data_IF_055586344800
#
_entry.id   IF_055586344800
#
_cell.length_a   1.000
_cell.length_b   1.000
_cell.length_c   1.000
_cell.angle_alpha   90.00
_cell.angle_beta   90.00
_cell.angle_gamma   90.00
#
_symmetry.space_group_name_H-M   'P 1'
#
loop_
_entity.id
_entity.type
_entity.pdbx_description
1 polymer ?
#
# COMPACT_ATOMS: atom_id res chain seq x y z
N UNK A 1 1.92 -3.12 70.19
CA UNK A 1 0.37 -3.12 70.09
C UNK A 1 -0.26 -4.53 68.79
N UNK A 2 -0.78 -5.10 69.14
CA UNK A 2 -1.98 -5.72 68.30
C UNK A 2 -1.65 -5.64 67.25
N UNK A 3 -1.06 -7.82 67.29
CA UNK A 3 -1.81 -9.15 66.00
C UNK A 3 -3.26 -8.30 65.59
N UNK A 4 -3.61 -9.63 65.02
CA UNK A 4 -3.21 -10.72 63.87
C UNK A 4 -3.81 -11.35 62.24
N UNK A 5 -3.73 -11.86 62.27
CA UNK A 5 -4.55 -12.71 61.38
C UNK A 5 -3.96 -14.13 60.80
N UNK A 6 -4.45 -15.23 61.81
CA UNK A 6 -5.69 -15.79 61.75
C UNK A 6 -5.95 -16.70 60.44
N UNK A 7 -6.35 -17.91 60.25
CA UNK A 7 -6.48 -19.05 61.04
C UNK A 7 -6.73 -20.26 60.08
N UNK A 8 -6.00 -21.32 60.15
CA UNK A 8 -6.51 -22.70 60.95
C UNK A 8 -8.26 -23.31 60.43
N UNK A 9 -8.33 -24.36 60.29
CA UNK A 9 -7.76 -25.61 60.70
C UNK A 9 -8.48 -26.79 60.54
N UNK A 10 -8.38 -28.29 59.56
CA UNK A 10 -7.99 -29.16 60.36
C UNK A 10 -9.20 -30.54 60.40
N UNK A 11 -9.23 -31.35 60.13
CA UNK A 11 -8.92 -32.59 61.57
C UNK A 11 -8.89 -33.78 60.53
N UNK A 12 -7.54 -34.74 60.26
CA UNK A 12 -7.25 -35.70 62.09
C UNK A 12 -8.21 -37.38 61.83
N UNK A 13 -7.80 -38.10 62.09
CA UNK A 13 -6.47 -38.60 62.86
C UNK A 13 -6.43 -40.11 62.01
N UNK A 14 -5.62 -41.07 61.76
CA UNK A 14 -4.01 -41.52 62.21
C UNK A 14 -4.83 -42.40 63.15
N UNK A 15 -4.37 -43.36 63.06
CA UNK A 15 -3.59 -44.63 63.95
C UNK A 15 -3.22 -45.84 63.27
N UNK A 16 -2.32 -47.10 63.10
CA UNK A 16 -1.23 -46.60 63.05
C UNK A 16 -0.59 -48.28 63.10
N UNK A 17 0.39 -49.12 62.18
CA UNK A 17 1.42 -50.23 62.45
C UNK A 17 0.63 -51.28 62.22
N UNK A 18 1.24 -52.59 61.83
CA UNK A 18 2.55 -53.07 61.49
C UNK A 18 2.50 -54.11 60.71
N UNK A 19 3.12 -54.17 60.06
CA UNK A 19 4.15 -55.39 58.98
C UNK A 19 3.20 -56.98 59.14
N UNK A 20 3.80 -58.17 58.02
CA UNK A 20 4.44 -59.27 58.01
C UNK A 20 4.25 -59.23 56.56
N UNK A 21 5.66 -59.70 55.78
CA UNK A 21 6.40 -60.61 55.40
C UNK A 21 5.75 -61.04 53.46
N UNK A 22 6.61 -61.10 52.78
CA UNK A 22 7.76 -62.28 51.66
C UNK A 22 6.47 -63.26 51.51
N UNK A 23 6.28 -63.37 49.95
CA UNK A 23 7.31 -64.06 48.82
C UNK A 23 6.25 -64.68 47.81
N UNK A 24 6.29 -65.54 47.02
CA UNK A 24 7.37 -64.72 45.79
C UNK A 24 6.62 -65.88 44.25
N UNK A 25 6.92 -65.48 43.06
CA UNK A 25 6.66 -66.44 42.12
C UNK A 25 6.10 -67.13 41.44
N UNK A 26 5.59 -67.51 40.35
CA UNK A 26 6.17 -66.90 38.96
C UNK A 26 5.54 -67.83 37.95
N UNK A 27 5.41 -67.88 36.52
CA UNK A 27 5.68 -68.46 35.96
C UNK A 27 4.08 -68.62 34.30
N UNK A 28 4.28 -68.65 33.30
CA UNK A 28 3.88 -68.78 31.73
C UNK A 28 2.67 -69.56 31.60
N UNK A 29 2.19 -68.39 30.34
CA UNK A 29 1.86 -69.09 28.51
C UNK A 29 1.67 -70.16 28.52
N UNK A 30 0.55 -70.94 27.43
CA UNK A 30 -0.01 -69.91 26.09
C UNK A 30 -0.83 -70.97 25.37
N UNK A 31 -1.61 -70.14 24.37
CA UNK A 31 -1.92 -70.34 22.94
C UNK A 31 -3.45 -71.20 23.54
N UNK A 32 -3.72 -70.72 21.98
CA UNK A 32 -4.54 -71.66 20.52
C UNK A 32 -6.56 -71.37 20.58
N UNK A 33 -6.68 -70.73 19.52
CA UNK A 33 -7.54 -70.96 18.49
C UNK A 33 -8.76 -71.51 18.78
N UNK A 34 -9.81 -71.20 18.17
CA UNK A 34 -11.01 -71.85 17.03
C UNK A 34 -12.26 -70.96 16.79
N UNK A 35 -12.72 -70.85 15.84
CA UNK A 35 -14.20 -71.12 15.11
C UNK A 35 -15.00 -69.42 15.57
N UNK A 36 -15.38 -69.63 14.40
CA UNK A 36 -15.67 -68.53 13.74
C UNK A 36 -17.54 -68.97 14.00
N UNK A 37 -18.72 -67.51 14.38
CA UNK A 37 -19.77 -67.64 13.58
C UNK A 37 -20.47 -66.40 14.02
N UNK A 38 -21.16 -65.15 13.09
CA UNK A 38 -22.19 -64.57 12.75
C UNK A 38 -23.05 -63.74 13.50
N UNK A 39 -22.56 -62.51 13.16
CA UNK A 39 -23.03 -61.23 13.19
C UNK A 39 -23.97 -60.74 14.12
N UNK A 40 -23.29 -58.97 15.06
CA UNK A 40 -24.50 -58.49 15.11
C UNK A 40 -23.96 -57.17 15.12
N UNK A 41 -24.35 -55.94 14.51
CA UNK A 41 -24.12 -55.06 13.83
C UNK A 41 -24.10 -54.09 15.19
N UNK A 42 -22.58 -52.94 15.30
CA UNK A 42 -22.59 -51.74 16.30
C UNK A 42 -23.01 -50.54 15.27
N UNK A 43 -23.82 -50.27 15.83
CA UNK A 43 -23.99 -48.83 15.02
C UNK A 43 -22.94 -47.62 15.47
N UNK A 44 -22.66 -47.63 13.90
CA UNK A 44 -20.99 -46.14 13.64
C UNK A 44 -21.71 -45.32 14.16
N UNK A 45 -21.49 -44.78 15.56
CA UNK A 45 -21.98 -43.04 15.27
C UNK A 45 -21.54 -42.32 14.28
N UNK A 46 -22.14 -41.12 14.03
CA UNK A 46 -21.65 -40.28 12.64
C UNK A 46 -20.32 -39.49 13.65
N UNK A 47 -19.21 -39.58 13.34
CA UNK A 47 -18.01 -38.26 13.58
C UNK A 47 -18.34 -37.43 12.72
N UNK A 48 -19.66 -36.63 13.23
CA UNK A 48 -19.76 -34.91 12.74
C UNK A 48 -18.26 -34.45 12.69
N UNK A 49 -18.70 -33.61 11.60
CA UNK A 49 -17.58 -33.07 10.58
C UNK A 49 -16.67 -31.55 11.53
N UNK A 50 -16.12 -31.77 12.84
CA UNK A 50 -15.68 -30.54 13.36
C UNK A 50 -14.48 -30.15 12.63
N UNK A 51 -13.37 -31.11 11.81
CA UNK A 51 -11.99 -31.05 11.17
C UNK A 51 -12.28 -29.58 10.25
N UNK A 52 -13.09 -29.86 9.27
CA UNK A 52 -12.87 -29.20 7.77
C UNK A 52 -13.18 -27.45 7.89
N UNK A 53 -13.89 -26.95 9.18
CA UNK A 53 -14.10 -25.53 9.40
C UNK A 53 -12.79 -24.75 10.08
N UNK A 54 -11.84 -25.32 10.59
CA UNK A 54 -10.62 -24.60 11.30
C UNK A 54 -9.45 -24.72 10.32
N UNK A 55 -9.43 -24.94 8.98
CA UNK A 55 -8.75 -24.98 7.65
C UNK A 55 -9.11 -24.10 6.68
N UNK A 56 -10.31 -23.76 6.88
CA UNK A 56 -10.95 -23.11 6.07
C UNK A 56 -10.93 -21.48 6.59
N UNK A 57 -10.97 -21.26 8.02
CA UNK A 57 -10.82 -19.99 8.14
C UNK A 57 -9.17 -19.59 8.19
N UNK A 58 -8.44 -20.67 8.22
CA UNK A 58 -6.86 -20.21 7.95
C UNK A 58 -6.78 -19.70 6.11
N UNK A 59 -7.45 -20.66 5.59
CA UNK A 59 -7.26 -20.04 3.72
C UNK A 59 -7.75 -18.56 3.52
N UNK A 60 -8.63 -18.52 4.46
CA UNK A 60 -9.60 -16.92 4.72
C UNK A 60 -8.50 -15.82 4.57
N UNK A 61 -8.15 -15.78 6.07
CA UNK A 61 -7.31 -15.08 6.63
C UNK A 61 -5.42 -15.23 5.60
N UNK A 62 -5.29 -15.95 4.68
CA UNK A 62 -4.02 -15.63 4.34
C UNK A 62 -4.90 -14.50 2.98
N UNK A 63 -5.37 -13.41 3.16
CA UNK A 63 -5.47 -12.43 2.73
C UNK A 63 -3.88 -12.16 1.57
N UNK A 64 -4.16 -12.41 0.57
CA UNK A 64 -2.81 -12.16 -0.45
C UNK A 64 -2.74 -10.72 -0.53
N UNK A 65 -1.45 -10.35 0.22
CA UNK A 65 -1.61 -8.66 -0.28
C UNK A 65 -1.81 -8.56 -1.84
N UNK A 66 -2.41 -7.17 -2.04
CA UNK A 66 -2.42 -7.32 -3.59
C UNK A 66 -0.71 -6.80 -3.69
N UNK A 67 -0.39 -7.58 -4.61
CA UNK A 67 0.54 -7.24 -4.89
C UNK A 67 0.53 -5.83 -5.69
N UNK A 68 1.90 -4.84 -5.30
CA UNK A 68 1.67 -3.49 -5.57
C UNK A 68 2.91 -3.65 -6.45
N UNK A 69 3.17 -2.41 -7.72
CA UNK A 69 4.07 -2.65 -8.49
C UNK A 69 4.17 -0.83 -8.03
N UNK A 70 6.01 -0.81 -7.64
CA UNK A 70 6.33 1.28 -7.90
C UNK A 70 6.54 1.38 -9.01
N UNK A 71 6.41 2.55 -9.86
CA UNK A 71 6.77 2.73 -11.40
C UNK A 71 7.39 4.43 -10.80
N UNK A 72 8.85 4.58 -10.82
CA UNK A 72 9.03 5.94 -10.85
C UNK A 72 9.65 6.33 -12.33
N UNK A 73 8.83 7.30 -12.20
CA UNK A 73 9.23 8.35 -13.62
C UNK A 73 10.21 10.00 -13.02
N UNK A 74 11.00 9.67 -13.68
CA UNK A 74 11.70 11.45 -13.23
C UNK A 74 12.07 12.06 -14.89
N UNK A 75 11.81 13.44 -14.33
CA UNK A 75 11.40 13.90 -15.52
C UNK A 75 12.67 15.92 -15.06
N UNK A 76 13.75 16.04 -16.11
CA UNK A 76 14.30 16.92 -15.80
C UNK A 76 14.77 17.97 -16.69
N UNK A 77 14.61 18.84 -16.78
CA UNK A 77 14.69 20.15 -17.27
C UNK A 77 15.99 20.29 -18.73
N UNK A 78 15.77 21.10 -19.49
CA UNK A 78 15.13 22.49 -19.69
C UNK A 78 13.95 21.98 -19.77
N UNK A 79 12.83 22.48 -19.08
CA UNK A 79 11.13 22.56 -18.94
C UNK A 79 10.88 23.98 -20.42
N UNK A 80 9.81 23.58 -20.89
CA UNK A 80 9.51 24.42 -22.36
C UNK A 80 8.37 25.89 -21.16
N UNK A 81 8.60 26.62 -21.64
CA UNK A 81 7.82 27.63 -20.73
C UNK A 81 6.47 28.04 -22.03
N UNK A 82 5.31 26.93 -22.18
CA UNK A 82 4.68 27.62 -23.14
C UNK A 82 5.04 29.21 -24.05
N UNK A 83 6.21 29.64 -24.88
CA UNK A 83 5.90 30.21 -25.19
C UNK A 83 6.05 31.81 -24.66
N UNK A 84 6.24 31.48 -23.04
CA UNK A 84 6.37 33.03 -22.33
C UNK A 84 7.56 33.95 -22.47
N UNK A 85 8.43 33.40 -23.29
CA UNK A 85 9.72 34.45 -23.39
C UNK A 85 10.73 34.28 -22.44
N UNK A 86 10.63 32.98 -21.18
CA UNK A 86 11.63 33.16 -20.37
C UNK A 86 12.32 32.23 -20.85
N UNK A 87 13.71 31.97 -20.05
CA UNK A 87 14.81 31.30 -20.20
C UNK A 87 13.93 29.88 -19.89
N UNK A 88 14.56 28.78 -20.35
CA UNK A 88 13.65 27.24 -20.09
C UNK A 88 14.03 26.73 -18.70
N UNK A 89 12.92 26.45 -18.44
CA UNK A 89 12.52 25.96 -17.00
C UNK A 89 12.69 27.17 -16.01
N UNK A 90 12.68 28.52 -16.35
CA UNK A 90 12.16 29.48 -15.35
C UNK A 90 10.75 29.33 -15.31
N UNK A 91 10.06 29.70 -14.59
CA UNK A 91 8.53 29.67 -13.67
C UNK A 91 8.34 31.78 -14.04
N UNK A 92 7.66 31.89 -15.05
CA UNK A 92 7.72 33.46 -14.97
C UNK A 92 6.98 34.01 -13.77
N UNK A 93 7.69 35.14 -13.50
CA UNK A 93 7.16 36.02 -12.24
C UNK A 93 6.03 36.62 -12.79
N UNK A 94 5.15 36.85 -11.81
CA UNK A 94 3.87 37.28 -11.52
C UNK A 94 2.88 37.29 -12.56
N UNK A 95 3.13 35.92 -13.40
CA UNK A 95 2.58 35.56 -14.44
C UNK A 95 1.16 34.10 -14.08
N UNK A 96 -0.16 34.63 -14.36
CA UNK A 96 -0.79 32.98 -14.34
C UNK A 96 -1.20 32.44 -15.21
N UNK A 97 -0.33 32.65 -16.61
CA UNK A 97 0.13 31.61 -17.31
C UNK A 97 1.27 30.81 -16.99
N UNK A 98 1.95 30.86 -15.91
CA UNK A 98 3.11 29.78 -15.63
C UNK A 98 3.78 29.15 -16.70
N UNK A 99 3.91 27.61 -16.11
CA UNK A 99 5.12 26.71 -16.58
C UNK A 99 4.09 25.23 -16.46
N UNK A 100 4.05 24.68 -17.41
CA UNK A 100 3.41 23.72 -17.14
C UNK A 100 4.31 22.30 -17.90
N UNK A 101 4.23 21.01 -17.36
CA UNK A 101 4.68 20.41 -17.81
C UNK A 101 4.33 18.82 -18.30
N UNK A 102 3.73 18.34 -18.95
CA UNK A 102 3.01 16.90 -19.30
C UNK A 102 3.70 16.10 -19.67
N UNK A 103 3.36 14.34 -19.24
CA UNK A 103 4.01 13.26 -19.97
C UNK A 103 2.69 12.43 -19.94
N UNK A 104 2.90 11.71 -20.88
CA UNK A 104 2.04 10.46 -21.24
C UNK A 104 2.65 8.82 -20.44
N UNK A 105 1.61 8.27 -19.66
CA UNK A 105 2.34 7.30 -19.02
C UNK A 105 1.52 6.26 -19.36
N UNK A 106 2.07 4.86 -19.99
CA UNK A 106 1.53 4.25 -19.80
C UNK A 106 2.06 2.73 -19.31
N UNK A 107 1.02 1.40 -19.74
CA UNK A 107 1.61 -0.20 -19.23
C UNK A 107 1.58 0.10 -17.91
N UNK A 108 0.93 0.96 -17.42
CA UNK A 108 0.69 0.40 -15.86
C UNK A 108 -0.21 -0.14 -15.38
N UNK A 109 -0.18 -0.94 -14.19
CA UNK A 109 -1.82 -1.74 -14.07
C UNK A 109 -2.98 -0.99 -13.82
N UNK A 110 -4.08 -1.74 -13.12
CA UNK A 110 -5.59 -1.22 -12.82
C UNK A 110 -6.13 0.35 -12.21
N UNK A 111 -4.94 0.31 -11.19
CA UNK A 111 -5.69 1.32 -10.17
C UNK A 111 -4.38 1.60 -9.52
N UNK A 112 -4.58 3.11 -9.08
CA UNK A 112 -3.24 3.44 -8.45
C UNK A 112 -3.90 3.58 -7.03
N UNK A 113 -2.66 3.09 -6.04
CA UNK A 113 -2.63 2.77 -4.63
C UNK A 113 -1.77 3.96 -3.82
N UNK A 114 -1.20 4.37 -4.78
CA UNK A 114 0.21 5.77 -3.93
C UNK A 114 0.15 6.42 -4.94
N UNK A 115 0.58 7.81 -4.88
CA UNK A 115 1.35 8.66 -5.85
C UNK A 115 2.28 9.20 -4.54
N UNK A 116 3.44 9.62 -4.87
CA UNK A 116 4.28 10.51 -4.24
C UNK A 116 5.02 11.58 -5.54
N UNK A 117 5.21 12.43 -5.26
CA UNK A 117 5.69 13.39 -6.26
C UNK A 117 6.88 14.28 -5.27
N UNK A 118 8.63 13.87 -6.28
CA UNK A 118 9.45 14.99 -5.71
C UNK A 118 9.57 16.41 -6.54
N UNK A 119 10.06 17.41 -5.83
CA UNK A 119 10.03 18.75 -6.72
C UNK A 119 11.63 19.33 -6.52
N UNK A 120 11.96 19.45 -7.34
CA UNK A 120 13.69 20.54 -7.39
C UNK A 120 13.18 21.13 -8.06
N UNK A 121 13.34 22.47 -7.56
CA UNK A 121 13.17 24.02 -7.66
C UNK A 121 14.20 25.13 -7.17
N UNK A 122 14.68 25.18 -8.32
CA UNK A 122 15.74 26.56 -7.56
C UNK A 122 15.74 27.94 -7.05
N UNK A 123 15.92 28.60 -6.32
CA UNK A 123 15.92 30.31 -6.42
C UNK A 123 14.18 30.50 -6.27
N UNK A 124 14.53 31.88 -6.08
CA UNK A 124 12.64 32.24 -6.05
C UNK A 124 12.57 32.63 -4.65
N UNK A 125 11.08 32.60 -4.07
CA UNK A 125 10.24 33.01 -3.21
C UNK A 125 9.16 31.66 -3.17
N UNK A 126 9.52 30.94 -2.22
CA UNK A 126 8.58 29.88 -1.86
C UNK A 126 7.40 30.36 -1.76
N UNK A 127 6.94 31.51 -1.28
CA UNK A 127 5.96 31.81 -0.29
C UNK A 127 5.07 32.71 -1.94
N UNK A 128 5.73 32.38 -3.07
CA UNK A 128 5.50 32.99 -4.26
C UNK A 128 4.57 31.74 -5.12
N UNK A 129 5.02 30.99 -4.95
CA UNK A 129 4.46 29.48 -5.76
C UNK A 129 3.68 28.52 -5.35
N UNK A 130 2.34 28.86 -6.66
CA UNK A 130 1.37 28.19 -6.83
C UNK A 130 1.46 26.80 -7.73
N UNK A 131 1.17 25.93 -7.44
CA UNK A 131 1.47 24.35 -7.91
C UNK A 131 0.50 23.18 -8.07
N UNK A 132 0.13 22.52 -9.00
CA UNK A 132 -0.78 21.42 -9.10
C UNK A 132 -0.20 20.23 -9.86
N UNK A 133 -0.57 19.09 -9.62
CA UNK A 133 -0.58 17.70 -10.22
C UNK A 133 -1.96 17.25 -10.87
N UNK A 134 -2.03 17.06 -12.10
CA UNK A 134 -3.24 16.57 -12.40
C UNK A 134 -2.91 15.21 -13.41
N UNK A 135 -4.31 14.46 -13.62
CA UNK A 135 -4.10 13.10 -14.27
C UNK A 135 -5.32 13.35 -15.37
N UNK A 136 -4.85 13.57 -16.50
CA UNK A 136 -6.35 13.71 -17.99
C UNK A 136 -7.05 14.81 -17.21
N UNK A 137 -8.20 14.36 -17.13
CA UNK A 137 -9.70 15.11 -16.49
C UNK A 137 -9.95 14.96 -15.46
N UNK A 138 -8.70 14.26 -14.26
CA UNK A 138 -9.35 13.81 -12.84
C UNK A 138 -9.28 15.20 -11.65
N UNK A 139 -9.84 15.25 -10.93
CA UNK A 139 -9.44 17.08 -9.77
C UNK A 139 -7.91 16.83 -9.91
N UNK A 140 -7.35 17.95 -10.11
CA UNK A 140 -6.24 18.82 -9.88
C UNK A 140 -6.09 18.59 -8.05
N UNK A 141 -4.56 18.16 -7.88
CA UNK A 141 -4.15 18.35 -6.26
C UNK A 141 -3.36 19.11 -6.13
N UNK A 142 -3.59 20.41 -5.34
CA UNK A 142 -2.90 21.29 -5.23
C UNK A 142 -1.44 20.77 -4.31
N UNK A 143 -0.02 21.17 -5.48
CA UNK A 143 0.83 21.00 -4.20
C UNK A 143 1.98 22.09 -3.37
N UNK A 144 1.31 23.02 -4.03
CA UNK A 144 1.89 24.12 -3.11
C UNK A 144 0.65 25.45 -3.27
N UNK A 145 0.40 26.14 -2.25
CA UNK A 145 -0.48 27.03 -2.19
C UNK A 145 0.02 28.06 -1.94
N UNK A 146 1.41 29.07 -2.15
CA UNK A 146 1.89 30.65 -1.49
C UNK A 146 2.14 30.15 -0.12
N UNK A 147 3.21 28.90 -0.25
CA UNK A 147 3.45 28.95 1.57
C UNK A 147 3.77 30.06 2.24
N UNK A 148 3.47 29.92 3.57
CA UNK A 148 3.66 30.27 4.80
C UNK A 148 2.51 31.54 4.33
N UNK A 149 2.05 31.66 3.73
CA UNK A 149 0.55 32.72 3.82
C UNK A 149 -0.21 32.84 5.00
N UNK A 150 -0.28 33.73 5.53
CA UNK A 150 -1.27 34.23 6.49
C UNK A 150 -1.77 35.38 6.68
N UNK A 151 -3.08 35.70 7.34
CA UNK A 151 -3.43 36.90 7.56
C UNK A 151 -2.81 37.68 7.92
N UNK A 152 -1.49 37.17 8.85
CA UNK A 152 -0.10 38.90 9.54
C UNK A 152 0.95 38.69 8.05
N UNK A 153 0.83 37.42 7.12
CA UNK A 153 2.29 37.32 6.58
C UNK A 153 1.76 37.40 5.13
N UNK A 154 1.53 38.26 4.25
CA UNK A 154 0.28 38.13 3.04
C UNK A 154 1.60 37.40 2.01
N UNK A 155 2.75 37.67 1.79
CA UNK A 155 3.96 37.16 1.19
C UNK A 155 4.14 36.15 1.37
N UNK A 156 3.88 35.31 2.33
CA UNK A 156 4.83 33.72 2.60
C UNK A 156 5.64 33.58 2.84
N UNK A 157 6.70 32.54 2.77
CA UNK A 157 7.66 32.43 3.14
C UNK A 157 8.69 32.75 2.36
N UNK A 158 9.47 33.29 2.58
CA UNK A 158 10.53 33.78 1.74
C UNK A 158 11.99 32.59 1.77
N UNK A 159 11.51 31.67 1.91
CA UNK A 159 13.06 30.98 1.94
C UNK A 159 12.99 30.68 -0.19
N UNK A 160 14.11 29.93 -0.66
CA UNK A 160 14.37 29.78 -1.81
C UNK A 160 14.87 28.48 -2.02
N UNK A 161 13.79 28.19 -2.86
CA UNK A 161 13.06 26.43 -3.53
C UNK A 161 12.77 25.62 -2.66
N UNK A 162 13.33 24.39 -3.26
CA UNK A 162 12.16 23.65 -2.67
C UNK A 162 12.95 22.19 -3.05
N UNK A 163 13.50 21.13 -2.54
CA UNK A 163 13.80 19.95 -2.34
C UNK A 163 13.41 18.58 -1.61
N UNK A 164 11.89 18.85 -2.38
CA UNK A 164 11.02 18.40 -1.41
C UNK A 164 10.57 16.52 -2.17
N UNK A 165 10.04 15.86 -1.35
CA UNK A 165 9.26 14.58 -1.53
C UNK A 165 7.26 15.03 -0.75
N UNK A 166 6.64 14.99 -1.36
CA UNK A 166 5.47 15.11 -1.50
C UNK A 166 4.87 13.57 -1.50
N UNK A 167 4.19 13.45 -0.15
CA UNK A 167 3.42 12.23 -0.14
C UNK A 167 2.30 12.34 0.68
N UNK A 168 1.11 11.74 0.35
CA UNK A 168 0.27 11.71 1.55
C UNK A 168 0.04 11.02 2.99
N UNK A 169 1.43 10.13 3.14
CA UNK A 169 1.41 9.62 4.31
C UNK A 169 2.43 10.31 5.31
N UNK A 170 3.14 11.43 4.81
CA UNK A 170 3.75 12.44 5.44
C UNK A 170 3.41 12.81 6.99
N UNK A 171 3.63 13.21 7.63
CA UNK A 171 3.46 14.17 9.28
C UNK A 171 3.04 15.37 9.11
N UNK A 172 3.28 15.99 8.60
CA UNK A 172 2.61 17.65 8.26
C UNK A 172 2.93 17.97 6.72
N UNK A 173 1.43 18.93 6.61
CA UNK A 173 1.56 19.80 5.02
C UNK A 173 2.89 20.79 5.26
N UNK A 174 3.12 21.19 3.77
CA UNK A 174 4.03 21.79 3.43
C UNK A 174 3.77 23.24 3.77
N UNK A 175 2.35 23.69 3.48
CA UNK A 175 2.19 25.20 3.99
C UNK A 175 2.69 25.65 4.96
N UNK A 176 2.78 25.24 6.30
CA UNK A 176 3.68 25.94 7.11
C UNK A 176 4.50 24.97 8.03
N UNK A 177 5.62 24.87 6.99
CA UNK A 177 6.93 23.64 7.15
C UNK A 177 8.10 24.67 8.21
N UNK A 178 7.96 25.65 8.29
CA UNK A 178 8.67 26.55 9.60
C UNK A 178 8.05 25.76 10.66
N UNK A 179 7.07 25.77 11.12
CA UNK A 179 6.56 25.39 12.32
C UNK A 179 7.09 24.13 12.98
N UNK A 180 7.71 23.27 12.04
CA UNK A 180 7.79 22.02 11.90
C UNK A 180 9.58 21.85 12.12
N UNK A 181 10.17 22.73 12.29
CA UNK A 181 11.91 22.43 12.17
C UNK A 181 12.33 21.99 11.18
N UNK A 182 12.33 23.09 9.89
CA UNK A 182 12.87 22.38 8.70
C UNK A 182 13.80 21.94 8.64
N UNK A 183 14.78 21.29 7.19
CA UNK A 183 15.84 21.26 7.15
C UNK A 183 15.98 22.00 6.11
N UNK A 184 17.59 22.51 5.60
CA UNK A 184 17.75 22.98 4.50
C UNK A 184 18.80 22.30 3.18
N UNK A 185 18.98 22.20 2.27
CA UNK A 185 20.61 21.92 1.84
C UNK A 185 21.28 23.10 1.20
N UNK A 186 22.30 22.74 1.02
CA UNK A 186 23.33 24.09 0.78
C UNK A 186 22.99 25.03 0.01
N UNK A 187 22.18 24.77 -0.56
CA UNK A 187 21.06 25.85 -1.96
C UNK A 187 20.45 26.33 -1.32
N UNK A 188 19.79 26.50 0.04
CA UNK A 188 18.92 26.96 0.93
C UNK A 188 17.58 26.70 0.45
N UNK A 189 17.43 25.38 -0.06
CA UNK A 189 16.01 24.65 -0.51
C UNK A 189 15.89 23.67 0.53
N UNK A 190 14.00 24.04 1.02
CA UNK A 190 13.65 23.45 2.15
C UNK A 190 13.55 21.63 1.37
N UNK A 191 14.05 21.00 2.38
CA UNK A 191 14.30 19.33 2.74
C UNK A 191 13.35 18.52 2.79
N UNK A 192 12.87 17.27 2.93
CA UNK A 192 12.47 16.24 3.42
C UNK A 192 11.09 15.92 3.08
N UNK A 193 10.03 14.97 3.84
CA UNK A 193 8.59 14.37 3.61
C UNK A 193 7.76 15.28 4.12
N UNK A 194 6.93 15.69 2.61
CA UNK A 194 5.65 16.49 3.51
C UNK A 194 4.26 16.00 2.96
N UNK A 195 3.54 16.53 3.19
CA UNK A 195 1.98 16.66 2.69
C UNK A 195 2.35 17.59 1.45
N UNK A 196 1.61 17.37 0.49
CA UNK A 196 1.23 18.41 -0.40
C UNK A 196 0.37 19.44 0.27
N UNK A 197 0.24 20.85 -0.10
CA UNK A 197 -0.51 21.68 0.61
C UNK A 197 -2.26 21.64 0.39
N UNK A 198 -2.70 21.30 -0.82
CA UNK A 198 -3.90 21.01 -1.07
C UNK A 198 -4.72 21.98 -0.93
N UNK A 199 -4.93 23.09 -0.26
CA UNK A 199 -5.33 24.03 -0.13
C UNK A 199 -5.45 24.42 -1.37
N UNK A 200 -7.24 25.34 -1.69
CA UNK A 200 -7.46 26.12 -3.11
C UNK A 200 -7.28 27.34 -2.97
N UNK A 201 -7.32 27.79 -1.64
CA UNK A 201 -7.09 29.14 -1.54
C UNK A 201 -5.98 29.35 0.24
N UNK A 202 -4.57 30.20 0.34
CA UNK A 202 -4.24 29.91 0.88
C UNK A 202 -4.59 30.20 2.64
N UNK A 203 -5.19 30.82 2.73
CA UNK A 203 -5.96 30.90 4.13
C UNK A 203 -7.33 29.98 4.54
N UNK A 204 -7.00 28.70 3.66
CA UNK A 204 -8.81 27.95 3.48
C UNK A 204 -8.20 27.12 4.81
N UNK A 205 -9.11 26.15 5.08
CA UNK A 205 -8.69 25.27 6.58
C UNK A 205 -9.19 24.08 5.92
N UNK A 206 -9.79 23.79 4.84
CA UNK A 206 -10.20 23.00 4.12
C UNK A 206 -8.76 22.48 3.07
N UNK A 207 -8.38 21.08 2.67
CA UNK A 207 -7.56 20.81 1.76
C UNK A 207 -7.69 19.47 1.53
N UNK A 208 -7.27 19.04 0.06
CA UNK A 208 -6.99 18.18 -0.68
C UNK A 208 -5.46 17.21 -0.37
N UNK A 209 -5.58 15.87 -0.63
CA UNK A 209 -4.82 15.40 -0.76
C UNK A 209 -3.97 14.58 -2.33
N UNK A 210 -2.98 14.12 -2.09
CA UNK A 210 -2.54 13.40 -3.10
C UNK A 210 -3.24 11.84 -3.22
N UNK A 211 -4.08 11.56 -2.12
CA UNK A 211 -4.52 10.27 -1.56
C UNK A 211 -5.70 10.23 -2.94
N UNK A 212 -6.21 11.48 -3.44
CA UNK A 212 -7.47 11.75 -4.32
C UNK A 212 -7.11 10.93 -5.82
N UNK A 213 -5.89 10.58 -5.80
CA UNK A 213 -5.81 9.57 -7.23
C UNK A 213 -5.50 8.30 -6.78
N UNK A 214 -6.06 8.09 -5.79
CA UNK A 214 -6.06 6.46 -5.25
C UNK A 214 -7.20 5.54 -5.65
N UNK A 215 -7.20 4.79 -6.13
CA UNK A 215 -7.94 3.96 -7.14
C UNK A 215 -8.38 4.35 -8.49
N UNK A 216 -7.62 5.71 -9.22
CA UNK A 216 -7.98 6.11 -10.64
C UNK A 216 -7.40 5.06 -11.57
N UNK A 217 -7.36 4.90 -12.98
CA UNK A 217 -6.65 4.54 -13.61
C UNK A 217 -5.49 4.92 -14.00
N UNK A 218 -3.68 4.61 -13.70
CA UNK A 218 -2.31 5.04 -13.66
C UNK A 218 -2.10 5.90 -14.80
N UNK A 219 -2.80 5.04 -16.27
CA UNK A 219 -2.55 5.41 -17.46
C UNK A 219 -2.97 6.65 -17.65
N UNK A 220 -2.30 7.95 -18.54
CA UNK A 220 -2.93 9.02 -18.97
C UNK A 220 -1.84 9.93 -19.13
N UNK A 221 -2.09 10.97 -19.43
CA UNK A 221 -1.70 12.34 -19.05
C UNK A 221 -1.20 12.93 -17.84
N UNK A 222 0.11 12.81 -17.26
CA UNK A 222 0.24 13.23 -15.73
C UNK A 222 0.84 14.83 -16.22
N UNK A 223 0.27 16.11 -16.12
CA UNK A 223 0.21 17.08 -15.64
C UNK A 223 0.77 18.22 -14.09
N UNK A 224 2.27 18.60 -14.45
CA UNK A 224 2.48 19.28 -13.12
C UNK A 224 2.38 21.20 -14.09
N UNK A 225 1.68 21.56 -12.89
CA UNK A 225 1.97 22.85 -13.73
C UNK A 225 2.58 24.01 -12.06
N UNK A 226 3.41 25.17 -12.43
CA UNK A 226 3.74 25.84 -11.70
C UNK A 226 3.03 27.50 -11.84
N UNK A 227 2.66 28.13 -11.28
CA UNK A 227 2.55 29.81 -11.48
C UNK A 227 3.27 30.90 -10.42
N UNK A 228 4.23 31.81 -10.52
CA UNK A 228 4.74 32.81 -10.12
C UNK A 228 3.36 33.79 -9.37
N UNK A 229 3.00 34.11 -8.37
CA UNK A 229 1.67 34.70 -8.15
C UNK A 229 1.88 36.14 -7.33
N UNK A 230 3.05 36.71 -7.26
CA UNK A 230 3.91 37.56 -7.17
C UNK A 230 4.89 38.06 -7.90
N UNK A 231 5.53 39.80 -7.16
CA UNK A 231 6.55 40.12 -8.63
C UNK A 231 8.11 39.95 -7.51
N UNK A 232 9.34 39.54 -7.98
CA UNK A 232 10.03 39.97 -7.81
C UNK A 232 11.46 38.97 -7.75
N UNK A 233 11.19 37.53 -7.34
CA UNK A 233 12.05 36.75 -7.14
C UNK A 233 11.90 35.87 -8.11
N UNK A 234 12.49 35.35 -9.16
CA UNK A 234 11.97 33.67 -9.59
C UNK A 234 12.53 32.59 -9.64
N UNK A 235 11.57 31.64 -9.46
CA UNK A 235 12.08 30.44 -9.24
C UNK A 235 12.54 29.68 -10.71
N UNK A 236 13.29 28.64 -10.56
CA UNK A 236 13.31 27.60 -11.64
C UNK A 236 13.31 26.36 -11.57
N UNK A 237 12.26 25.79 -11.77
CA UNK A 237 12.13 23.99 -11.83
C UNK A 237 13.28 23.77 -12.41
N UNK A 238 13.96 22.83 -11.84
CA UNK A 238 15.13 22.07 -12.45
C UNK A 238 15.01 20.45 -12.75
N UNK A 239 13.76 19.95 -11.86
CA UNK A 239 13.08 18.65 -12.52
C UNK A 239 11.88 18.25 -11.13
N UNK A 240 11.14 17.21 -11.70
CA UNK A 240 10.35 16.33 -11.05
C UNK A 240 10.57 15.24 -11.08
N UNK A 241 9.36 14.33 -10.17
CA UNK A 241 9.47 12.88 -10.59
C UNK A 241 8.11 12.31 -9.77
N UNK A 242 7.41 11.35 -10.52
CA UNK A 242 6.30 10.83 -10.19
C UNK A 242 6.55 8.80 -9.81
N UNK A 243 6.58 8.58 -8.42
CA UNK A 243 6.66 7.65 -8.01
C UNK A 243 5.19 7.57 -8.32
N UNK A 244 4.49 6.00 -8.81
CA UNK A 244 3.06 5.34 -8.97
C UNK A 244 3.06 4.17 -8.44
N UNK A 245 2.32 3.51 -6.89
CA UNK A 245 2.42 2.39 -6.58
C UNK A 245 0.74 2.29 -7.32
N UNK A 246 0.88 0.78 -8.48
CA UNK A 246 -0.37 0.63 -9.32
C UNK A 246 -0.64 -1.03 -8.58
N UNK A 247 -1.88 -1.42 -8.96
CA UNK A 247 -2.41 -3.04 -8.84
C UNK A 247 -1.90 -3.44 -10.17
N UNK A 248 -1.05 -4.49 -10.44
CA UNK A 248 -0.48 -4.50 -11.73
C UNK A 248 -2.30 -5.75 -12.03
N UNK A 249 -2.18 -5.70 -13.60
CA UNK A 249 -3.15 -6.60 -13.73
C UNK A 249 -3.24 -7.87 -13.93
N UNK A 250 -2.32 -8.49 -13.98
CA UNK A 250 -2.17 -10.03 -13.32
C UNK A 250 -2.24 -10.15 -11.63
N UNK A 251 -2.51 -9.25 -10.99
CA UNK A 251 -2.73 -9.62 -9.40
C UNK A 251 -4.32 -9.95 -9.01
N UNK A 252 -5.12 -9.32 -10.28
CA UNK A 252 -6.76 -9.81 -10.32
C UNK A 252 -7.14 -10.90 -10.79
N UNK A 253 -6.64 -11.69 -11.69
CA UNK A 253 -6.17 -12.63 -12.56
C UNK A 253 -6.18 -13.84 -11.54
N UNK A 254 -4.96 -14.03 -10.91
CA UNK A 254 -4.43 -14.93 -9.62
C UNK A 254 -5.38 -14.64 -8.47
N UNK A 255 -5.83 -13.53 -8.13
CA UNK A 255 -7.43 -13.62 -7.31
C UNK A 255 -8.41 -14.72 -7.47
N UNK A 256 -9.00 -13.84 -9.08
CA UNK A 256 -10.17 -14.84 -9.10
C UNK A 256 -9.42 -16.52 -9.34
N UNK A 257 -8.32 -16.82 -9.88
CA UNK A 257 -7.76 -18.09 -10.11
C UNK A 257 -8.16 -18.87 -8.28
N UNK A 258 -7.07 -18.37 -7.49
CA UNK A 258 -7.67 -18.69 -5.86
C UNK A 258 -8.60 -18.66 -5.59
N UNK A 259 -9.22 -17.47 -6.29
CA UNK A 259 -10.97 -17.75 -5.31
C UNK A 259 -11.56 -18.84 -5.83
N UNK A 260 -11.46 -18.73 -7.62
CA UNK A 260 -12.57 -20.24 -8.20
C UNK A 260 -11.78 -21.73 -7.47
N UNK A 261 -10.72 -21.57 -6.83
CA UNK A 261 -9.67 -23.06 -6.33
C UNK A 261 -10.45 -23.14 -5.14
N UNK A 262 -10.65 -22.12 -4.14
CA UNK A 262 -11.11 -22.01 -3.06
C UNK A 262 -12.43 -22.51 -3.20
N UNK A 263 -13.30 -21.67 -3.80
CA UNK A 263 -14.69 -22.22 -4.26
C UNK A 263 -14.83 -23.73 -4.33
N UNK A 264 -13.87 -24.02 -5.24
CA UNK A 264 -14.00 -25.29 -5.75
C UNK A 264 -13.52 -26.62 -4.83
N UNK A 265 -12.86 -25.90 -3.52
CA UNK A 265 -12.61 -26.73 -2.45
C UNK A 265 -13.66 -26.79 -1.45
N UNK A 266 -14.47 -25.37 -1.38
CA UNK A 266 -15.53 -25.63 -0.50
C UNK A 266 -16.81 -26.12 -0.98
N UNK A 267 -16.76 -26.38 -1.96
CA UNK A 267 -18.10 -26.79 -2.74
C UNK A 267 -17.98 -28.41 -2.96
N UNK A 268 -16.44 -28.88 -2.81
CA UNK A 268 -16.19 -30.08 -2.70
C UNK A 268 -16.98 -31.19 -1.90
N UNK A 269 -18.07 -30.82 -1.61
CA UNK A 269 -19.13 -31.49 -0.74
C UNK A 269 -20.37 -31.88 -1.63
N UNK A 270 -20.34 -31.22 -2.47
CA UNK A 270 -21.48 -31.26 -3.64
C UNK A 270 -21.18 -31.56 -5.02
N UNK A 271 -19.88 -31.18 -5.49
CA UNK A 271 -19.96 -31.85 -6.62
C UNK A 271 -18.99 -33.20 -7.30
N UNK A 272 -19.60 -33.64 -8.03
CA UNK A 272 -18.80 -35.16 -8.16
C UNK A 272 -17.19 -34.80 -9.31
N UNK A 273 -16.41 -35.79 -9.22
CA UNK A 273 -14.95 -35.77 -9.83
C UNK A 273 -15.25 -34.77 -11.16
N UNK A 274 -16.12 -35.43 -11.98
CA UNK A 274 -16.29 -35.03 -13.60
C UNK A 274 -16.26 -33.82 -13.79
N UNK A 275 -17.47 -32.71 -12.62
CA UNK A 275 -17.36 -31.33 -12.39
C UNK A 275 -15.88 -30.66 -12.51
N UNK A 276 -15.11 -31.23 -11.39
CA UNK A 276 -14.12 -30.32 -10.80
C UNK A 276 -12.94 -30.44 -11.99
N UNK A 277 -12.73 -31.87 -12.11
CA UNK A 277 -11.51 -31.83 -13.87
C UNK A 277 -12.13 -30.61 -14.75
N UNK A 278 -13.47 -30.54 -15.21
CA UNK A 278 -14.04 -29.49 -16.53
C UNK A 278 -13.64 -28.34 -15.72
N UNK A 279 -14.11 -27.89 -14.74
CA UNK A 279 -14.02 -26.93 -13.84
C UNK A 279 -12.07 -26.33 -13.76
N UNK A 280 -11.05 -27.06 -13.14
CA UNK A 280 -10.36 -27.17 -13.13
C UNK A 280 -9.45 -27.16 -14.77
N UNK A 281 -9.62 -27.77 -15.50
CA UNK A 281 -9.33 -27.48 -17.22
C UNK A 281 -9.71 -26.64 -17.45
N UNK A 282 -10.95 -25.98 -17.46
CA UNK A 282 -11.34 -24.39 -18.14
C UNK A 282 -10.33 -23.47 -17.66
N UNK A 283 -10.37 -23.57 -16.07
CA UNK A 283 -9.46 -22.35 -15.32
C UNK A 283 -7.78 -22.02 -15.46
N UNK A 284 -7.45 -23.58 -16.19
CA UNK A 284 -6.06 -23.78 -16.77
C UNK A 284 -5.92 -23.21 -18.05
N UNK A 285 -6.99 -23.41 -18.80
CA UNK A 285 -6.88 -22.74 -20.28
C UNK A 285 -7.06 -21.67 -20.50
N UNK A 286 -7.72 -21.22 -19.70
CA UNK A 286 -8.04 -19.43 -19.75
C UNK A 286 -6.76 -18.94 -19.17
N UNK A 287 -6.21 -19.32 -17.69
CA UNK A 287 -4.68 -18.89 -17.39
C UNK A 287 -3.55 -19.33 -18.78
N UNK A 288 -3.61 -20.20 -19.29
CA UNK A 288 -2.86 -20.05 -20.76
C UNK A 288 -3.14 -19.16 -21.25
N UNK A 289 -4.20 -18.89 -21.93
CA UNK A 289 -4.52 -17.74 -22.65
C UNK A 289 -3.65 -16.67 -22.12
N UNK A 290 -4.31 -16.13 -20.39
CA UNK A 290 -3.51 -14.93 -20.44
C UNK A 290 -2.03 -14.79 -19.88
N UNK A 291 -1.61 -16.00 -20.15
CA UNK A 291 -0.10 -15.61 -20.00
C UNK A 291 0.91 -15.60 -21.25
N UNK A 292 -0.24 -15.99 -22.57
CA UNK A 292 0.23 -16.07 -23.79
C UNK A 292 -0.16 -14.44 -24.14
N UNK A 293 -1.27 -13.64 -23.86
CA UNK A 293 -1.26 -12.25 -24.00
C UNK A 293 -0.11 -11.33 -23.34
N UNK A 294 0.35 -11.81 -22.33
CA UNK A 294 1.77 -10.71 -21.74
C UNK A 294 2.41 -10.41 -23.04
N UNK A 295 2.88 -8.67 -22.93
CA UNK A 295 3.50 -8.07 -23.86
C UNK A 295 5.42 -8.96 -23.22
N UNK A 296 5.85 -9.45 -24.40
CA UNK A 296 7.00 -9.97 -24.47
C UNK A 296 8.07 -8.49 -23.67
N UNK A 297 8.78 -8.69 -22.39
CA UNK A 297 9.49 -7.81 -21.80
C UNK A 297 10.88 -7.47 -22.34
N UNK A 298 11.34 -8.45 -23.32
CA UNK A 298 12.20 -8.24 -24.12
C UNK A 298 12.35 -7.31 -24.86
N UNK A 299 11.44 -6.27 -25.54
CA UNK A 299 11.17 -4.90 -26.45
C UNK A 299 11.62 -3.84 -26.23
N UNK A 300 11.47 -3.19 -24.94
CA UNK A 300 12.00 -1.85 -24.34
C UNK A 300 13.59 -1.99 -24.36
N UNK A 301 14.28 -2.51 -25.47
CA UNK A 301 15.82 -1.55 -25.61
C UNK A 301 15.51 -0.19 -25.88
N UNK A 302 15.64 1.12 -25.23
CA UNK A 302 15.66 2.45 -25.71
C UNK A 302 16.63 2.84 -26.77
N UNK A 303 15.48 3.27 -27.84
CA UNK A 303 16.84 4.26 -28.77
C UNK A 303 17.85 4.99 -28.31
N UNK A 304 18.75 4.65 -28.37
CA UNK A 304 20.27 5.63 -27.97
C UNK A 304 19.86 7.04 -28.80
N UNK A 305 19.42 7.71 -28.08
CA UNK A 305 19.83 9.49 -28.87
C UNK A 305 21.30 9.60 -28.52
N UNK A 306 21.97 10.26 -29.23
CA UNK A 306 23.20 10.88 -29.73
C UNK A 306 22.55 12.63 -29.82
#
# INVERSE_FOLDING_TARGET
MIRPAGNCQVIGARRLGVRRHVAALEHRDPAQRDGCSKARTCPRTPKFAVGIWRLAIITLLLSFPLVSRAALYNFTGPFNNNGAGNAPGVIPDNDPIGLADSHTISGLGSQIVNVTVTLNISGGWNGDLYAYLRLNDSPMVVLLDRVGVTSSNPDGYGDTGFQVTLSASASHDIHFYQNFSPSYNSDGQLTGTWQADGRTDPLSSTRGSLSAFNGLNPNGTWTIFFADESAGEQSTLVGWSLDITNVPELANVALLIFGALAAMRALGSVFGLQARKKLFASVVDRFKEMVRDLPDESASRAPDIG
#
